data_IF_749903891206
#
_entry.id   IF_749903891206
#
_cell.length_a   1.000
_cell.length_b   1.000
_cell.length_c   1.000
_cell.angle_alpha   90.00
_cell.angle_beta   90.00
_cell.angle_gamma   90.00
#
_symmetry.space_group_name_H-M   'P 1'
#
loop_
_entity.id
_entity.type
_entity.pdbx_description
1 polymer ?
#
# COMPACT_ATOMS: atom_id res chain seq x y z
N UNK A 1 48.03 -8.88 -58.10
CA UNK A 1 46.98 -9.62 -57.35
C UNK A 1 48.09 -9.67 -55.42
N UNK A 2 47.56 -9.06 -54.95
CA UNK A 2 47.96 -9.40 -53.53
C UNK A 2 47.12 -9.84 -52.66
N UNK A 3 48.22 -11.24 -52.29
CA UNK A 3 47.00 -12.37 -50.92
C UNK A 3 47.19 -11.97 -49.91
N UNK A 4 46.27 -11.47 -49.53
CA UNK A 4 46.21 -11.24 -47.61
C UNK A 4 45.36 -12.74 -47.20
N UNK A 5 46.30 -13.37 -46.13
CA UNK A 5 46.12 -14.59 -45.22
C UNK A 5 45.04 -14.01 -44.62
N UNK A 6 43.96 -15.47 -44.47
CA UNK A 6 42.74 -15.68 -43.40
C UNK A 6 43.33 -15.68 -42.70
N UNK A 7 43.23 -14.76 -41.36
CA UNK A 7 44.15 -15.32 -40.37
C UNK A 7 42.46 -15.47 -39.18
N UNK A 8 42.92 -17.11 -39.47
CA UNK A 8 41.47 -17.80 -38.36
C UNK A 8 41.53 -17.56 -37.07
N UNK A 9 40.39 -16.38 -36.48
CA UNK A 9 40.26 -16.12 -35.22
C UNK A 9 39.50 -17.44 -34.23
N UNK A 10 40.50 -17.59 -33.65
CA UNK A 10 40.78 -18.57 -32.68
C UNK A 10 39.03 -18.67 -31.60
N UNK A 11 38.58 -19.46 -31.15
CA UNK A 11 37.00 -19.63 -30.47
C UNK A 11 37.06 -18.13 -29.44
N UNK A 12 35.87 -17.67 -28.86
CA UNK A 12 36.21 -16.84 -28.04
C UNK A 12 36.50 -17.10 -26.72
N UNK A 13 35.88 -18.76 -26.36
CA UNK A 13 36.83 -18.99 -25.57
C UNK A 13 38.12 -19.26 -25.07
N UNK A 14 39.30 -19.27 -25.65
CA UNK A 14 40.23 -19.38 -25.92
C UNK A 14 41.36 -17.89 -25.55
N UNK A 15 40.50 -16.88 -26.65
CA UNK A 15 40.70 -15.20 -25.57
C UNK A 15 40.41 -14.92 -24.30
N UNK A 16 38.88 -15.45 -23.94
CA UNK A 16 39.06 -15.12 -22.38
C UNK A 16 40.12 -15.53 -21.36
N UNK A 17 40.76 -17.23 -21.86
CA UNK A 17 41.54 -17.91 -21.11
C UNK A 17 42.18 -17.35 -21.30
N UNK A 18 43.25 -16.19 -22.11
CA UNK A 18 44.57 -15.92 -21.98
C UNK A 18 44.73 -14.41 -21.45
N UNK A 19 43.20 -13.78 -21.64
CA UNK A 19 42.94 -12.41 -21.19
C UNK A 19 43.09 -12.91 -19.66
N UNK A 20 42.38 -13.62 -18.96
CA UNK A 20 42.67 -13.90 -17.72
C UNK A 20 43.81 -14.15 -16.64
N UNK A 21 45.06 -14.31 -17.57
CA UNK A 21 46.42 -14.83 -17.27
C UNK A 21 47.78 -13.70 -17.57
N UNK A 22 47.07 -12.83 -18.06
CA UNK A 22 47.99 -11.57 -18.30
C UNK A 22 48.16 -10.54 -17.12
N UNK A 23 48.19 -9.45 -16.80
CA UNK A 23 48.47 -8.34 -16.09
C UNK A 23 47.57 -7.67 -16.83
N UNK A 24 47.64 -7.59 -17.86
CA UNK A 24 47.38 -6.11 -18.79
C UNK A 24 45.50 -6.91 -18.99
N UNK A 25 44.86 -8.45 -18.71
CA UNK A 25 44.06 -8.52 -19.36
C UNK A 25 43.29 -8.51 -17.70
N UNK A 26 43.59 -8.64 -16.93
CA UNK A 26 43.18 -8.36 -15.20
C UNK A 26 42.98 -7.28 -15.42
N UNK A 27 43.70 -5.97 -15.41
CA UNK A 27 43.77 -4.46 -15.62
C UNK A 27 42.32 -4.41 -16.29
N UNK A 28 42.58 -4.82 -17.35
CA UNK A 28 41.23 -4.47 -18.16
C UNK A 28 39.42 -4.68 -17.90
N UNK A 29 39.48 -6.07 -17.08
CA UNK A 29 38.51 -6.55 -16.46
C UNK A 29 37.86 -5.49 -15.14
N UNK A 30 39.30 -4.82 -14.55
CA UNK A 30 39.23 -4.29 -13.18
C UNK A 30 38.54 -3.06 -13.65
N UNK A 31 39.01 -2.21 -14.81
CA UNK A 31 38.54 -1.23 -15.36
C UNK A 31 37.04 -1.13 -16.19
N UNK A 32 36.97 -2.53 -16.59
CA UNK A 32 35.53 -2.66 -17.35
C UNK A 32 34.48 -2.53 -16.14
N UNK A 33 35.12 -3.72 -14.79
CA UNK A 33 34.26 -3.51 -13.70
C UNK A 33 34.41 -2.58 -12.45
N UNK A 34 35.09 -1.42 -12.51
CA UNK A 34 35.24 -0.01 -12.50
C UNK A 34 33.86 1.30 -13.17
N UNK A 35 33.86 0.59 -14.67
CA UNK A 35 33.16 1.44 -15.52
C UNK A 35 31.68 0.96 -15.49
N UNK A 36 31.62 -0.76 -15.25
CA UNK A 36 30.25 -1.12 -14.48
C UNK A 36 29.83 -0.55 -13.23
N UNK A 37 30.46 -0.44 -12.50
CA UNK A 37 30.44 0.19 -10.72
C UNK A 37 30.15 1.63 -11.09
N UNK A 38 30.86 2.73 -12.14
CA UNK A 38 30.50 3.98 -12.19
C UNK A 38 28.89 4.11 -13.12
N UNK A 39 28.44 3.43 -13.93
CA UNK A 39 27.30 3.13 -14.59
C UNK A 39 26.28 2.84 -13.51
N UNK A 40 26.54 1.66 -12.86
CA UNK A 40 25.54 1.40 -11.76
C UNK A 40 25.46 2.31 -10.75
N UNK A 41 26.73 3.34 -10.03
CA UNK A 41 26.36 4.34 -9.49
C UNK A 41 26.03 5.53 -9.96
N UNK A 42 25.90 5.54 -11.48
CA UNK A 42 25.45 6.85 -11.96
C UNK A 42 24.15 6.49 -12.54
N UNK A 43 23.53 5.50 -12.68
CA UNK A 43 22.20 4.91 -12.54
C UNK A 43 21.30 4.68 -11.49
N UNK A 44 22.30 4.66 -10.15
CA UNK A 44 21.94 4.96 -8.96
C UNK A 44 21.88 5.96 -8.82
N UNK A 45 22.60 7.42 -9.31
CA UNK A 45 22.44 8.52 -8.70
C UNK A 45 20.96 9.18 -9.60
N UNK A 46 21.08 8.21 -10.61
CA UNK A 46 19.71 8.94 -11.63
C UNK A 46 18.10 7.87 -10.79
N UNK A 47 18.57 7.02 -10.07
CA UNK A 47 17.13 6.71 -8.67
C UNK A 47 17.40 8.28 -8.51
N UNK A 48 16.57 9.16 -8.62
CA UNK A 48 16.26 10.18 -8.00
C UNK A 48 16.02 9.31 -6.93
N UNK A 49 16.09 9.74 -5.12
CA UNK A 49 15.40 9.42 -3.93
C UNK A 49 13.97 9.54 -4.69
N UNK A 50 13.54 8.17 -4.95
CA UNK A 50 11.93 8.42 -5.14
C UNK A 50 11.38 9.11 -4.09
N UNK A 51 10.71 10.48 -4.24
CA UNK A 51 10.23 11.36 -2.71
C UNK A 51 9.62 10.32 -1.86
N UNK A 52 10.30 10.02 -0.58
CA UNK A 52 9.54 9.16 0.70
C UNK A 52 8.23 9.47 0.87
N UNK A 53 7.60 9.90 0.07
CA UNK A 53 6.29 10.58 0.11
C UNK A 53 5.27 10.04 -0.97
N UNK A 54 5.38 8.92 -1.86
CA UNK A 54 3.86 8.71 -2.04
C UNK A 54 3.87 7.49 -1.89
N UNK A 55 2.93 7.71 -0.52
CA UNK A 55 2.10 6.21 0.44
C UNK A 55 0.53 6.11 -0.20
N UNK A 56 0.11 4.78 -0.83
CA UNK A 56 -1.00 4.49 -0.50
C UNK A 56 -2.13 4.40 0.58
N UNK A 57 -1.04 4.72 2.13
CA UNK A 57 -1.43 4.38 3.11
C UNK A 57 -2.09 5.44 3.54
N UNK A 58 -1.99 7.02 2.71
CA UNK A 58 -2.75 8.05 3.08
C UNK A 58 -3.75 8.28 2.77
N UNK A 59 -4.13 7.61 1.41
CA UNK A 59 -5.29 7.66 0.95
C UNK A 59 -6.08 6.79 1.72
N UNK A 60 -6.05 5.41 2.71
CA UNK A 60 -6.33 4.45 3.72
C UNK A 60 -7.07 5.82 4.04
N UNK A 61 -7.58 7.07 4.37
CA UNK A 61 -7.93 7.23 5.38
C UNK A 61 -9.72 7.82 4.91
N UNK A 62 -9.71 8.33 3.45
CA UNK A 62 -10.87 8.28 2.47
C UNK A 62 -11.55 7.32 2.92
N UNK A 63 -11.05 6.24 3.07
CA UNK A 63 -12.02 4.80 4.02
C UNK A 63 -12.99 4.85 4.53
N UNK A 64 -12.31 6.45 6.07
CA UNK A 64 -13.61 6.28 6.72
C UNK A 64 -14.29 7.11 6.88
N UNK A 65 -15.57 6.80 5.78
CA UNK A 65 -16.70 7.64 5.18
C UNK A 65 -17.81 7.59 6.24
N UNK A 66 -18.36 8.95 6.97
CA UNK A 66 -19.24 9.03 7.75
C UNK A 66 -20.94 8.74 6.88
N UNK A 67 -22.08 8.37 7.70
CA UNK A 67 -23.49 8.35 7.50
C UNK A 67 -23.88 9.60 6.38
N UNK A 68 -23.36 10.83 7.14
CA UNK A 68 -23.72 12.22 6.62
C UNK A 68 -22.53 12.48 5.18
N UNK A 69 -21.35 11.96 4.83
CA UNK A 69 -20.52 12.18 3.86
C UNK A 69 -21.25 11.23 2.41
N UNK A 70 -21.36 9.63 3.24
CA UNK A 70 -22.16 9.36 2.04
C UNK A 70 -23.42 9.55 1.39
N UNK A 71 -23.98 10.21 2.26
CA UNK A 71 -25.81 10.82 1.41
C UNK A 71 -25.47 11.98 0.73
N UNK A 72 -23.86 13.19 1.34
CA UNK A 72 -23.74 14.04 0.44
C UNK A 72 -23.07 13.27 -0.65
N UNK A 73 -22.19 12.14 -0.72
CA UNK A 73 -21.50 11.72 -2.23
C UNK A 73 -20.21 12.54 -1.75
N UNK A 74 -19.31 12.51 -1.27
CA UNK A 74 -18.24 13.47 -1.27
C UNK A 74 -17.42 13.21 -0.01
N UNK A 75 -16.39 13.18 0.33
CA UNK A 75 -15.80 13.15 1.57
C UNK A 75 -14.55 14.02 1.51
N UNK A 76 -13.87 14.63 2.28
CA UNK A 76 -12.33 15.62 2.20
C UNK A 76 -11.83 15.20 3.25
N UNK A 77 -10.30 14.93 3.55
CA UNK A 77 -9.39 14.63 4.92
C UNK A 77 -8.41 15.46 4.47
N UNK A 78 -8.09 16.40 5.13
CA UNK A 78 -7.07 17.28 5.51
C UNK A 78 -6.54 16.53 6.01
N UNK A 79 -4.86 16.67 5.62
CA UNK A 79 -3.24 16.42 6.13
C UNK A 79 -2.47 17.12 6.48
N UNK A 80 -1.69 16.92 7.00
CA UNK A 80 -0.41 17.88 7.69
C UNK A 80 0.14 18.83 6.39
N UNK A 81 0.08 20.09 6.45
CA UNK A 81 1.44 20.99 5.45
C UNK A 81 0.39 21.08 4.35
N UNK A 82 -0.99 21.81 4.71
CA UNK A 82 -2.05 22.15 3.89
C UNK A 82 -2.53 21.00 2.29
N UNK A 83 -1.79 19.64 3.21
CA UNK A 83 -2.03 18.41 1.85
C UNK A 83 -3.86 18.24 2.53
N UNK A 84 -4.29 17.07 1.13
CA UNK A 84 -5.56 16.89 1.29
C UNK A 84 -6.04 15.78 0.27
N UNK A 85 -6.28 14.96 0.70
CA UNK A 85 -7.34 13.81 0.01
C UNK A 85 -8.80 13.76 0.06
N UNK A 86 -9.72 14.00 -1.30
CA UNK A 86 -11.31 14.21 -1.35
C UNK A 86 -11.40 12.99 -2.27
N UNK A 87 -12.77 12.31 -1.59
CA UNK A 87 -13.14 11.38 -2.97
C UNK A 87 -14.52 11.44 -2.52
N UNK A 88 -15.18 11.54 -4.18
CA UNK A 88 -15.89 11.74 -4.95
C UNK A 88 -17.12 10.60 -5.47
N UNK A 89 -18.16 10.30 -5.06
CA UNK A 89 -19.07 9.62 -6.03
C UNK A 89 -18.96 10.21 -7.75
N UNK A 90 -19.20 8.77 -8.15
CA UNK A 90 -19.00 9.07 -9.60
C UNK A 90 -20.49 9.55 -10.14
N UNK A 91 -20.86 10.63 -11.42
CA UNK A 91 -22.17 10.25 -11.80
C UNK A 91 -22.89 9.67 -12.48
N UNK A 92 -22.12 8.45 -12.50
CA UNK A 92 -22.43 7.04 -13.54
C UNK A 92 -23.41 6.60 -13.03
N UNK A 93 -24.72 6.04 -13.96
CA UNK A 93 -25.81 5.55 -13.77
C UNK A 93 -25.57 4.38 -12.46
N UNK A 94 -24.84 3.31 -12.68
CA UNK A 94 -24.35 2.57 -11.67
C UNK A 94 -23.94 2.57 -10.52
N UNK A 95 -23.43 3.83 -9.80
CA UNK A 95 -22.82 4.26 -8.77
C UNK A 95 -23.70 3.02 -7.92
N UNK A 96 -22.63 2.55 -6.43
CA UNK A 96 -22.76 2.14 -5.86
C UNK A 96 -22.75 2.93 -4.40
N UNK A 97 -22.35 4.18 -4.55
CA UNK A 97 -22.02 5.55 -3.99
C UNK A 97 -20.84 5.72 -3.09
N UNK A 98 -20.54 6.43 -1.95
CA UNK A 98 -19.14 6.65 -1.59
C UNK A 98 -18.44 5.62 -1.24
N UNK A 99 -17.15 5.63 -1.45
CA UNK A 99 -16.04 4.34 -0.83
C UNK A 99 -16.75 4.44 0.61
N UNK A 100 -16.16 3.60 1.30
CA UNK A 100 -17.07 2.65 2.39
C UNK A 100 -15.48 2.01 3.23
N UNK A 101 -15.34 1.82 4.61
CA UNK A 101 -14.37 0.90 5.39
C UNK A 101 -14.09 -0.28 5.51
N UNK A 102 -15.48 -0.81 4.68
CA UNK A 102 -14.79 -2.62 3.95
C UNK A 102 -14.03 -2.37 2.57
N UNK A 103 -14.29 -1.18 1.57
CA UNK A 103 -14.13 -1.24 0.61
C UNK A 103 -12.31 -1.29 0.36
N UNK A 104 -11.61 -0.86 1.85
CA UNK A 104 -10.34 -0.99 2.20
C UNK A 104 -9.73 -2.53 2.34
N UNK A 105 -10.49 -3.16 2.72
CA UNK A 105 -10.22 -4.48 2.85
C UNK A 105 -10.17 -5.66 1.40
N UNK A 106 -11.24 -4.31 0.62
CA UNK A 106 -11.23 -5.35 -0.67
C UNK A 106 -9.77 -4.88 -1.86
N UNK A 107 -9.80 -3.17 -1.56
CA UNK A 107 -8.38 -3.20 -1.92
C UNK A 107 -7.18 -3.60 -1.50
N UNK A 108 -7.02 -3.71 -0.09
CA UNK A 108 -5.70 -4.62 0.38
C UNK A 108 -5.52 -6.05 0.27
N UNK A 109 -6.90 -6.26 -0.76
CA UNK A 109 -7.30 -7.77 -1.05
C UNK A 109 -6.44 -7.90 -2.59
N UNK A 110 -6.50 -6.89 -3.36
CA UNK A 110 -6.02 -6.68 -4.36
C UNK A 110 -4.77 -6.20 -4.52
N UNK A 111 -3.99 -5.62 -3.42
CA UNK A 111 -2.85 -5.64 -3.60
C UNK A 111 -1.95 -6.79 -3.13
N UNK A 112 -2.61 -7.64 -2.55
CA UNK A 112 -2.04 -9.08 -2.27
C UNK A 112 -2.03 -9.64 -3.59
N UNK A 113 -2.94 -10.08 -4.34
CA UNK A 113 -3.53 -10.72 -5.25
C UNK A 113 -2.47 -10.14 -6.31
N UNK A 114 -2.62 -9.11 -6.93
CA UNK A 114 -1.56 -8.11 -7.81
C UNK A 114 0.09 -8.44 -7.57
N UNK A 115 0.55 -8.57 -5.89
CA UNK A 115 2.01 -8.93 -6.25
C UNK A 115 2.27 -11.32 -5.99
N UNK A 116 0.86 -11.45 -6.21
CA UNK A 116 1.31 -12.77 -6.12
C UNK A 116 0.95 -13.12 -7.73
N UNK A 117 0.47 -12.42 -8.38
CA UNK A 117 0.56 -12.58 -9.84
C UNK A 117 1.49 -12.91 -10.61
N UNK A 118 1.84 -14.38 -11.21
CA UNK A 118 3.13 -14.23 -12.31
C UNK A 118 2.61 -14.06 -13.32
N UNK A 119 1.89 -13.09 -13.77
CA UNK A 119 1.35 -12.59 -14.93
C UNK A 119 2.49 -11.47 -15.48
N UNK A 120 3.64 -12.07 -16.15
CA UNK A 120 4.69 -10.92 -16.37
C UNK A 120 4.56 -10.00 -17.87
N UNK A 121 3.10 -10.36 -18.21
CA UNK A 121 2.42 -9.17 -19.37
C UNK A 121 1.62 -8.10 -19.07
N UNK A 122 0.90 -8.70 -17.86
CA UNK A 122 0.16 -7.19 -17.41
C UNK A 122 0.91 -6.79 -15.96
N UNK A 123 1.53 -6.09 -15.64
CA UNK A 123 1.98 -5.53 -14.81
C UNK A 123 0.77 -4.70 -13.80
N UNK A 124 -0.54 -4.48 -14.24
CA UNK A 124 -1.39 -3.90 -13.18
C UNK A 124 -2.72 -4.75 -12.99
N UNK A 125 -2.32 -5.82 -13.61
CA UNK A 125 -3.86 -6.26 -13.78
C UNK A 125 -3.93 -8.53 -12.93
N UNK A 126 -4.87 -8.62 -12.23
CA UNK A 126 -4.39 -10.16 -11.89
C UNK A 126 -5.88 -10.32 -12.23
N UNK A 127 -6.31 -11.85 -12.12
CA UNK A 127 -7.38 -12.33 -12.33
C UNK A 127 -7.19 -14.08 -11.05
N UNK A 128 -9.01 -13.29 -10.35
CA UNK A 128 -8.94 -14.43 -9.23
C UNK A 128 -10.18 -14.64 -8.98
N UNK A 129 -10.98 -15.59 -8.36
CA UNK A 129 -12.11 -15.66 -7.60
C UNK A 129 -12.70 -15.24 -6.88
N UNK A 130 -13.96 -14.66 -6.88
CA UNK A 130 -14.92 -13.81 -5.82
C UNK A 130 -14.78 -14.89 -4.24
N UNK A 131 -14.51 -15.94 -3.90
CA UNK A 131 -14.56 -17.02 -2.89
C UNK A 131 -12.64 -16.32 -2.77
N UNK A 132 -11.37 -16.50 -3.48
CA UNK A 132 -10.20 -16.41 -2.94
C UNK A 132 -10.17 -14.76 -2.24
N UNK A 133 -10.79 -13.96 -2.64
CA UNK A 133 -10.76 -12.30 -2.51
C UNK A 133 -11.49 -12.67 -0.96
N UNK A 134 -12.72 -13.30 -0.61
CA UNK A 134 -13.33 -13.19 1.00
C UNK A 134 -12.91 -14.07 1.80
N UNK A 135 -11.96 -14.95 1.19
CA UNK A 135 -11.61 -16.02 2.22
C UNK A 135 -10.17 -14.93 3.13
N UNK A 136 -9.77 -14.13 2.19
CA UNK A 136 -8.69 -13.03 2.95
C UNK A 136 -9.24 -12.62 4.62
N UNK A 137 -10.43 -12.31 4.26
CA UNK A 137 -11.35 -11.48 5.14
C UNK A 137 -11.55 -12.55 6.59
N UNK A 138 -10.90 -13.73 6.33
CA UNK A 138 -11.77 -14.88 7.63
C UNK A 138 -13.29 -15.23 7.78
N UNK A 139 -13.93 -15.16 6.44
CA UNK A 139 -15.13 -15.77 6.28
C UNK A 139 -14.94 -17.21 5.72
N UNK A 140 -13.92 -17.98 6.59
CA UNK A 140 -13.85 -19.05 6.23
C UNK A 140 -14.79 -20.32 6.63
N UNK A 141 -16.03 -20.34 7.68
CA UNK A 141 -16.81 -20.96 7.85
C UNK A 141 -17.98 -22.18 7.23
N UNK A 142 -18.06 -20.77 5.86
CA UNK A 142 -19.63 -21.95 5.78
C UNK A 142 -19.65 -20.88 3.94
N UNK A 143 -18.66 -20.64 2.92
CA UNK A 143 -18.61 -20.21 1.84
C UNK A 143 -18.99 -20.60 0.97
N UNK A 144 -18.59 -21.62 1.27
CA UNK A 144 -19.11 -23.13 -0.19
C UNK A 144 -20.28 -23.03 -0.70
N UNK A 145 -21.27 -22.81 -0.04
CA UNK A 145 -22.86 -22.79 0.20
C UNK A 145 -23.04 -21.98 -1.16
N UNK A 146 -22.84 -20.70 -1.50
CA UNK A 146 -23.41 -19.23 -2.32
C UNK A 146 -22.34 -18.94 -2.68
N UNK A 147 -21.21 -19.05 -3.28
CA UNK A 147 -20.12 -18.39 -4.03
C UNK A 147 -20.85 -17.97 -5.85
N UNK A 148 -21.99 -18.19 -5.30
CA UNK A 148 -22.53 -17.91 -6.96
C UNK A 148 -24.20 -16.62 -7.25
N UNK A 149 -24.15 -16.12 -6.05
CA UNK A 149 -24.96 -15.01 -5.68
C UNK A 149 -25.44 -14.43 -4.65
N UNK A 150 -24.17 -14.86 -3.60
CA UNK A 150 -24.85 -14.67 -2.33
C UNK A 150 -24.77 -13.00 -1.81
N UNK A 151 -25.00 -12.87 -0.62
CA UNK A 151 -24.91 -11.33 -0.03
C UNK A 151 -23.79 -10.76 0.05
N UNK A 152 -22.49 -11.91 0.76
CA UNK A 152 -20.81 -11.48 0.04
C UNK A 152 -20.55 -11.51 -1.14
N UNK A 153 -20.61 -11.81 -1.69
CA UNK A 153 -20.69 -11.48 -3.48
C UNK A 153 -21.07 -10.47 -4.07
N UNK A 154 -22.46 -10.00 -3.57
CA UNK A 154 -23.13 -8.30 -3.73
C UNK A 154 -22.19 -7.36 -2.74
N UNK A 155 -21.98 -7.85 -2.04
CA UNK A 155 -20.92 -6.92 -1.41
C UNK A 155 -19.87 -6.47 -1.93
N UNK A 156 -18.87 -7.87 -2.12
CA UNK A 156 -17.64 -7.35 -2.98
C UNK A 156 -17.78 -6.59 -4.08
N UNK A 157 -18.70 -7.49 -5.04
CA UNK A 157 -18.86 -6.49 -6.12
C UNK A 157 -19.41 -5.01 -6.22
N UNK A 158 -20.43 -4.62 -4.76
CA UNK A 158 -20.02 -3.38 -4.67
C UNK A 158 -19.38 -2.52 -4.18
N UNK A 159 -18.10 -3.23 -3.59
CA UNK A 159 -16.75 -2.38 -3.06
C UNK A 159 -15.93 -2.45 -3.96
N UNK A 160 -15.75 -3.41 -5.47
CA UNK A 160 -15.29 -3.12 -6.10
C UNK A 160 -15.57 -2.44 -7.63
N UNK A 161 -16.88 -2.30 -7.58
CA UNK A 161 -17.90 -1.09 -8.14
C UNK A 161 -17.47 0.37 -7.78
N UNK A 162 -17.36 0.65 -6.29
CA UNK A 162 -17.00 2.19 -5.58
C UNK A 162 -15.57 1.91 -5.82
N UNK A 163 -14.70 1.42 -5.42
CA UNK A 163 -13.29 1.13 -6.10
C UNK A 163 -13.01 1.29 -7.35
N UNK A 164 -13.97 1.39 -8.18
CA UNK A 164 -13.42 2.11 -9.82
C UNK A 164 -14.35 3.21 -10.08
N UNK A 165 -15.48 3.30 -9.40
CA UNK A 165 -16.14 4.36 -9.90
C UNK A 165 -16.06 5.61 -9.66
N UNK A 166 -15.34 5.72 -8.03
CA UNK A 166 -15.07 6.96 -7.28
C UNK A 166 -13.68 7.44 -7.66
N UNK A 167 -13.86 8.98 -7.91
CA UNK A 167 -13.01 9.99 -8.18
C UNK A 167 -12.30 10.36 -7.29
N UNK A 168 -10.52 9.77 -7.03
CA UNK A 168 -9.88 10.35 -5.63
C UNK A 168 -9.02 11.42 -6.36
N UNK A 169 -9.42 12.63 -5.12
CA UNK A 169 -8.20 14.04 -5.72
C UNK A 169 -7.21 14.49 -4.50
N UNK A 170 -6.27 14.42 -4.90
CA UNK A 170 -5.06 14.80 -3.91
C UNK A 170 -4.41 15.93 -4.61
N UNK A 171 -3.60 16.72 -3.86
CA UNK A 171 -3.04 17.75 -3.88
C UNK A 171 -1.08 17.74 -3.54
N UNK A 172 -0.75 16.43 -3.05
CA UNK A 172 0.68 15.87 -3.04
C UNK A 172 0.91 14.76 -3.66
N UNK A 173 0.54 14.75 -4.69
CA UNK A 173 1.00 13.68 -6.31
C UNK A 173 2.16 14.18 -6.51
N UNK A 174 3.48 13.74 -7.19
CA UNK A 174 4.81 14.12 -7.26
C UNK A 174 4.99 13.47 -8.80
N UNK A 175 4.81 14.16 -9.85
CA UNK A 175 5.15 13.77 -11.21
C UNK A 175 6.73 13.74 -11.25
N UNK A 176 7.11 11.77 -11.29
CA UNK A 176 8.27 11.87 -11.66
C UNK A 176 8.57 12.12 -12.70
N UNK A 177 8.02 11.86 -13.53
CA UNK A 177 8.47 12.13 -14.96
C UNK A 177 8.84 13.86 -15.41
N UNK A 178 7.98 14.88 -14.58
CA UNK A 178 8.29 15.95 -14.91
C UNK A 178 9.23 16.65 -13.12
N UNK A 179 9.58 16.10 -12.62
CA UNK A 179 9.86 15.84 -11.60
C UNK A 179 9.38 17.53 -10.93
N UNK A 180 8.34 17.09 -10.37
CA UNK A 180 7.48 18.39 -10.03
C UNK A 180 5.93 18.07 -8.89
N UNK A 181 5.77 18.63 -7.80
CA UNK A 181 4.32 18.85 -7.26
C UNK A 181 3.56 18.95 -8.15
N UNK A 182 2.59 17.95 -7.94
CA UNK A 182 0.73 18.26 -8.78
C UNK A 182 0.32 18.69 -8.47
N UNK A 183 -0.21 20.53 -8.05
CA UNK A 183 -1.02 20.88 -7.36
C UNK A 183 -2.49 20.42 -7.43
N UNK A 184 -2.74 19.52 -8.10
CA UNK A 184 -4.38 18.04 -8.47
C UNK A 184 -4.16 17.24 -9.10
N UNK A 185 -3.90 16.39 -8.51
CA UNK A 185 -3.87 14.84 -9.20
C UNK A 185 -5.08 14.10 -9.03
N UNK A 186 -6.38 13.86 -9.91
CA UNK A 186 -7.11 12.68 -9.95
C UNK A 186 -7.39 11.60 -10.69
N UNK A 187 -7.61 10.44 -9.78
CA UNK A 187 -7.18 9.20 -10.23
C UNK A 187 -8.71 8.41 -9.52
N UNK A 188 -8.60 7.00 -10.01
CA UNK A 188 -9.57 5.69 -9.40
C UNK A 188 -8.45 4.87 -8.86
N UNK A 189 -9.36 4.23 -7.74
CA UNK A 189 -8.26 2.94 -6.94
C UNK A 189 -8.41 1.70 -8.29
N UNK A 190 -9.46 1.42 -8.98
CA UNK A 190 -9.30 0.74 -9.79
C UNK A 190 -9.56 0.86 -11.13
N UNK A 191 -9.05 0.65 -12.47
CA UNK A 191 -8.78 1.09 -13.85
C UNK A 191 -10.31 -0.12 -14.24
N UNK A 192 -10.43 -1.23 -14.06
CA UNK A 192 -11.53 -1.91 -14.80
C UNK A 192 -11.35 -2.95 -13.59
N UNK A 193 -12.97 -3.38 -13.41
CA UNK A 193 -13.22 -4.66 -13.23
C UNK A 193 -14.16 -5.45 -14.03
N UNK A 194 -13.65 -6.85 -14.94
CA UNK A 194 -14.08 -7.04 -15.40
C UNK A 194 -14.17 -8.36 -15.15
N UNK A 195 -15.84 -9.10 -15.29
CA UNK A 195 -16.30 -10.72 -14.89
C UNK A 195 -16.38 -11.47 -16.13
N UNK A 196 -15.22 -12.77 -16.11
CA UNK A 196 -15.14 -13.65 -16.82
C UNK A 196 -16.35 -14.81 -16.73
N UNK A 197 -15.82 -15.92 -17.36
CA UNK A 197 -16.82 -17.25 -17.45
C UNK A 197 -16.65 -17.75 -15.63
N UNK A 198 -17.27 -18.25 -15.38
CA UNK A 198 -17.58 -18.65 -13.66
C UNK A 198 -17.13 -17.68 -13.16
N UNK A 199 -17.99 -16.62 -13.20
CA UNK A 199 -17.85 -15.39 -11.97
C UNK A 199 -16.04 -15.26 -11.41
N UNK A 200 -15.31 -15.52 -12.62
CA UNK A 200 -13.47 -15.25 -12.47
C UNK A 200 -13.71 -13.87 -12.73
N UNK A 201 -13.14 -13.01 -11.72
CA UNK A 201 -12.91 -11.57 -11.51
C UNK A 201 -11.37 -10.86 -12.14
N UNK A 202 -11.71 -10.09 -13.36
CA UNK A 202 -10.41 -9.76 -14.13
C UNK A 202 -10.41 -8.56 -13.45
N UNK A 203 -9.23 -8.26 -12.49
CA UNK A 203 -9.46 -6.77 -11.66
C UNK A 203 -8.33 -6.02 -12.19
N UNK A 204 -7.82 -5.11 -12.79
CA UNK A 204 -6.99 -3.89 -12.98
C UNK A 204 -6.71 -2.68 -12.08
N UNK A 205 -5.58 -2.30 -11.54
CA UNK A 205 -5.48 -1.25 -10.69
C UNK A 205 -5.13 -0.12 -11.47
N UNK A 206 -4.98 1.14 -10.95
CA UNK A 206 -5.13 2.48 -11.62
C UNK A 206 -3.46 2.00 -11.66
N UNK A 207 -2.90 2.71 -13.21
CA UNK A 207 -1.09 2.53 -13.07
C UNK A 207 -0.39 3.06 -11.97
N UNK A 208 -1.02 4.57 -11.36
CA UNK A 208 -0.21 4.89 -10.46
C UNK A 208 -0.67 4.57 -9.21
N UNK A 209 -1.80 3.53 -8.47
CA UNK A 209 -1.43 3.14 -7.44
C UNK A 209 -0.74 1.82 -7.91
N UNK A 210 -0.62 0.99 -8.45
CA UNK A 210 0.04 0.07 -8.89
C UNK A 210 1.61 -0.03 -8.52
N UNK A 211 1.71 1.15 -9.41
CA UNK A 211 3.54 1.56 -9.10
C UNK A 211 3.86 2.25 -7.56
N UNK A 212 2.74 2.85 -7.13
CA UNK A 212 2.50 3.11 -5.57
C UNK A 212 3.08 2.00 -4.68
N UNK A 213 2.26 0.72 -4.86
CA UNK A 213 2.39 -0.49 -4.18
C UNK A 213 3.55 -1.10 -4.30
N UNK A 214 4.24 -0.98 -5.71
CA UNK A 214 5.19 -2.18 -6.02
C UNK A 214 7.04 -1.31 -5.40
N UNK A 215 7.16 0.21 -4.99
CA UNK A 215 7.60 1.07 -4.52
C UNK A 215 8.01 0.98 -3.31
N UNK A 216 6.43 1.24 -2.52
CA UNK A 216 6.42 1.41 -1.39
C UNK A 216 5.92 0.44 -0.44
N UNK A 217 4.85 0.18 -0.80
CA UNK A 217 3.94 -1.00 -0.12
C UNK A 217 4.53 -2.28 0.24
N UNK A 218 5.06 -2.61 -1.10
CA UNK A 218 5.99 -4.19 -0.71
C UNK A 218 7.44 -3.99 -0.02
N UNK A 219 8.32 -2.80 0.35
CA UNK A 219 8.93 -2.50 1.22
C UNK A 219 8.72 -2.94 3.01
N UNK A 220 7.56 -2.13 3.38
CA UNK A 220 7.10 -2.11 4.74
C UNK A 220 5.29 -2.95 5.06
N UNK A 221 5.26 -3.51 4.01
CA UNK A 221 4.56 -4.90 4.03
C UNK A 221 5.31 -6.04 3.58
N UNK A 222 5.86 -6.42 4.73
CA UNK A 222 5.93 -8.27 4.33
C UNK A 222 4.29 -8.98 4.25
N UNK A 223 4.15 -10.13 3.21
CA UNK A 223 3.40 -10.65 3.18
C UNK A 223 1.94 -10.99 4.45
N UNK A 224 2.96 -11.41 5.44
CA UNK A 224 2.49 -12.05 6.63
C UNK A 224 1.95 -10.91 7.65
N UNK A 225 2.02 -9.88 7.34
CA UNK A 225 1.20 -8.22 8.10
C UNK A 225 0.47 -7.93 7.09
N UNK A 226 0.67 -7.69 6.19
CA UNK A 226 -0.81 -7.18 5.54
C UNK A 226 -1.67 -8.40 5.41
N UNK A 227 -1.89 -9.69 5.78
CA UNK A 227 -2.82 -10.25 5.80
C UNK A 227 -3.20 -10.04 7.04
N UNK A 228 -2.53 -9.66 8.20
CA UNK A 228 -2.85 -9.18 9.40
C UNK A 228 -3.94 -8.21 9.46
N UNK A 229 -3.24 -7.22 8.92
CA UNK A 229 -3.82 -6.13 8.73
C UNK A 229 -5.48 -5.80 8.00
N UNK A 230 -5.61 -6.63 6.70
CA UNK A 230 -6.61 -7.27 6.17
C UNK A 230 -7.96 -7.58 7.48
N UNK A 231 -7.20 -8.61 8.34
CA UNK A 231 -8.34 -8.81 8.98
C UNK A 231 -8.84 -8.03 9.94
N UNK A 232 -8.29 -6.79 10.65
CA UNK A 232 -8.65 -5.88 11.43
C UNK A 232 -9.88 -4.99 10.93
N UNK A 233 -10.79 -5.14 11.91
CA UNK A 233 -11.75 -3.94 11.71
C UNK A 233 -11.53 -2.37 11.81
N UNK A 234 -12.61 -1.78 11.42
CA UNK A 234 -13.03 -0.21 11.77
C UNK A 234 -11.90 0.38 11.98
N UNK A 235 -11.71 1.16 12.64
CA UNK A 235 -10.33 2.22 12.99
C UNK A 235 -8.97 1.48 13.15
N UNK A 236 -9.05 0.47 13.82
CA UNK A 236 -7.52 -0.19 13.78
C UNK A 236 -7.31 -0.62 12.76
N UNK A 237 -7.71 -0.99 11.45
CA UNK A 237 -7.29 -0.88 10.13
C UNK A 237 -6.59 0.20 9.58
N UNK A 238 -6.89 1.28 9.72
CA UNK A 238 -6.78 2.46 9.26
C UNK A 238 -5.16 3.07 9.93
N UNK A 239 -5.53 3.10 11.55
CA UNK A 239 -4.44 3.35 12.43
C UNK A 239 -3.48 2.02 12.19
N UNK A 240 -3.18 0.60 11.81
CA UNK A 240 -2.54 0.31 11.23
C UNK A 240 -1.48 0.57 10.07
N UNK A 241 -2.20 0.85 9.14
CA UNK A 241 -1.33 1.34 7.97
C UNK A 241 -1.15 2.95 8.24
N UNK A 242 -1.75 3.16 8.96
CA UNK A 242 -0.85 4.33 8.87
C UNK A 242 0.64 4.85 10.36
N UNK A 243 -0.03 3.87 11.51
CA UNK A 243 1.81 3.28 12.11
C UNK A 243 2.74 2.33 11.48
N UNK A 244 2.29 1.70 10.22
CA UNK A 244 3.08 1.45 9.65
C UNK A 244 3.97 2.25 8.90
N UNK A 245 3.24 2.86 8.19
CA UNK A 245 3.95 4.45 7.77
C UNK A 245 4.70 4.84 8.64
N UNK A 246 4.84 5.58 10.02
CA UNK A 246 5.24 6.00 11.04
C UNK A 246 6.65 5.11 11.46
N UNK A 247 6.22 3.83 11.54
CA UNK A 247 7.47 3.21 12.31
C UNK A 247 8.35 2.86 11.72
N UNK A 248 8.72 2.68 10.31
CA UNK A 248 9.66 2.48 9.54
C UNK A 248 10.64 1.41 10.30
N UNK A 249 11.75 2.35 10.74
CA UNK A 249 13.06 1.58 11.62
C UNK A 249 13.20 1.88 12.95
N UNK A 250 11.66 2.95 13.27
CA UNK A 250 12.09 3.09 14.66
C UNK A 250 11.65 1.89 15.52
N UNK A 251 12.29 2.05 16.89
CA UNK A 251 11.99 1.58 18.02
C UNK A 251 10.86 1.90 18.93
N UNK A 252 10.63 3.11 19.34
CA UNK A 252 9.47 3.80 19.74
C UNK A 252 8.62 5.07 18.98
N UNK A 253 7.74 5.66 18.98
CA UNK A 253 6.32 5.78 18.59
C UNK A 253 6.04 7.11 19.69
N UNK A 254 5.59 7.76 19.69
CA UNK A 254 4.87 8.45 20.26
C UNK A 254 3.74 9.42 19.11
N UNK A 255 1.95 9.51 19.68
CA UNK A 255 1.35 10.03 18.69
C UNK A 255 -0.08 10.43 19.76
N UNK A 256 -0.35 11.61 19.51
CA UNK A 256 -1.06 12.80 20.06
C UNK A 256 -2.31 12.06 19.86
N UNK A 257 -3.66 12.19 21.01
CA UNK A 257 -4.95 11.96 20.46
C UNK A 257 -5.15 12.31 19.53
N UNK A 258 -5.25 13.95 19.29
CA UNK A 258 -5.72 14.60 18.54
C UNK A 258 -5.10 14.51 16.86
N UNK A 259 -4.21 13.69 16.64
CA UNK A 259 -3.69 13.69 15.64
C UNK A 259 -4.38 11.86 14.95
N UNK A 260 -4.49 11.63 16.40
CA UNK A 260 -5.50 9.89 16.22
C UNK A 260 -6.72 10.46 15.64
N UNK A 261 -7.37 11.33 16.52
CA UNK A 261 -9.09 11.48 15.73
C UNK A 261 -8.91 12.14 14.38
N UNK A 262 -8.06 13.44 14.14
CA UNK A 262 -8.03 13.36 12.67
C UNK A 262 -7.94 12.91 12.07
N UNK A 263 -6.65 11.85 12.15
CA UNK A 263 -6.97 10.33 10.75
C UNK A 263 -7.99 10.00 10.86
N UNK A 264 -8.73 9.23 12.18
CA UNK A 264 -10.20 8.43 12.06
C UNK A 264 -11.22 9.99 11.49
N UNK A 265 -10.91 11.04 10.64
CA UNK A 265 -11.99 11.74 10.62
C UNK A 265 -12.99 12.12 11.87
N UNK A 266 -12.58 12.00 13.29
CA UNK A 266 -13.61 12.07 14.15
C UNK A 266 -13.46 13.58 14.60
N UNK A 267 -12.79 14.44 14.51
CA UNK A 267 -12.55 15.85 14.76
C UNK A 267 -13.56 16.61 14.91
N UNK A 268 -14.84 16.72 14.63
CA UNK A 268 -15.78 17.59 14.54
C UNK A 268 -16.64 17.00 15.51
N UNK A 269 -16.63 15.44 15.54
CA UNK A 269 -17.82 14.27 16.34
C UNK A 269 -17.01 14.85 17.73
N UNK A 270 -16.25 14.95 17.81
CA UNK A 270 -15.66 15.07 19.32
C UNK A 270 -15.02 16.20 19.81
N UNK A 271 -15.34 17.20 19.40
CA UNK A 271 -15.22 18.91 19.51
C UNK A 271 -16.45 19.17 20.36
N UNK A 272 -17.66 18.05 19.81
CA UNK A 272 -19.45 18.87 20.49
C UNK A 272 -19.42 17.96 21.18
N UNK A 273 -18.54 16.62 21.96
CA UNK A 273 -18.79 16.22 22.63
C UNK A 273 -18.80 16.21 23.91
N UNK A 274 -19.44 16.14 25.12
CA UNK A 274 -18.95 16.42 26.60
C UNK A 274 -17.89 15.48 27.06
N UNK A 275 -17.25 16.46 27.85
CA UNK A 275 -16.06 15.69 28.34
C UNK A 275 -15.86 14.15 28.92
N UNK A 276 -17.39 14.20 29.44
CA UNK A 276 -17.42 13.06 30.02
C UNK A 276 -17.93 11.41 28.88
N UNK A 277 -18.25 11.75 27.87
CA UNK A 277 -18.57 10.89 26.92
C UNK A 277 -17.23 10.82 26.10
N UNK A 278 -16.63 11.49 26.18
CA UNK A 278 -15.37 11.56 25.41
C UNK A 278 -14.65 10.63 25.69
N UNK A 279 -14.31 11.10 27.12
CA UNK A 279 -13.07 10.32 27.90
C UNK A 279 -13.49 8.99 27.71
N UNK A 280 -14.41 8.40 27.90
CA UNK A 280 -15.33 7.36 27.70
C UNK A 280 -15.36 6.40 26.48
N UNK A 281 -15.70 7.58 25.14
CA UNK A 281 -15.18 6.85 23.84
C UNK A 281 -13.72 6.43 23.31
N UNK A 282 -13.35 7.45 24.15
CA UNK A 282 -11.20 7.24 23.96
C UNK A 282 -11.01 6.10 24.56
N UNK A 283 -11.08 5.26 25.72
CA UNK A 283 -11.02 4.20 26.62
C UNK A 283 -11.60 3.14 25.89
N UNK A 284 -12.82 3.01 25.27
CA UNK A 284 -13.94 2.08 25.06
C UNK A 284 -13.44 2.05 23.83
N UNK A 285 -12.92 2.54 23.11
CA UNK A 285 -13.03 2.46 21.15
C UNK A 285 -11.39 2.96 20.50
N UNK A 286 -11.05 4.27 20.85
CA UNK A 286 -9.63 4.39 20.11
C UNK A 286 -8.71 4.21 20.74
N UNK A 287 -8.55 3.79 21.96
CA UNK A 287 -7.54 3.44 22.20
C UNK A 287 -7.20 1.86 22.31
N UNK A 288 -8.35 1.10 22.25
CA UNK A 288 -8.31 -0.50 21.83
C UNK A 288 -8.24 -0.65 20.43
N UNK A 289 -8.45 0.46 19.62
CA UNK A 289 -8.47 0.62 18.32
C UNK A 289 -6.74 0.56 17.86
N UNK A 290 -6.14 1.18 18.80
CA UNK A 290 -4.66 1.47 18.56
C UNK A 290 -4.03 0.60 18.77
N UNK A 291 -4.35 -0.32 20.01
CA UNK A 291 -3.73 -1.32 20.89
C UNK A 291 -3.52 -2.66 19.59
N UNK A 292 -5.02 -3.30 19.23
CA UNK A 292 -4.63 -3.97 18.14
C UNK A 292 -4.24 -3.23 16.75
N UNK A 293 -4.07 -2.26 16.26
CA UNK A 293 -3.29 -1.77 15.72
C UNK A 293 -1.97 -1.91 15.52
N UNK A 294 -1.24 -1.96 17.05
CA UNK A 294 0.06 -1.59 17.14
C UNK A 294 0.68 -3.20 17.51
N UNK A 295 -0.14 -3.62 18.05
CA UNK A 295 0.20 -5.21 17.78
C UNK A 295 0.35 -5.88 16.94
N UNK A 296 -0.75 -6.06 15.88
CA UNK A 296 -0.93 -6.34 14.17
C UNK A 296 0.71 -6.40 13.85
N UNK A 297 1.14 -4.91 13.94
CA UNK A 297 2.60 -4.73 13.53
C UNK A 297 3.76 -4.51 14.46
N UNK A 298 3.63 -5.37 15.37
CA UNK A 298 4.99 -5.77 16.52
C UNK A 298 5.32 -4.94 17.33
N UNK A 299 4.40 -4.02 17.56
CA UNK A 299 4.39 -2.95 18.84
C UNK A 299 3.66 -3.25 20.00
N UNK A 300 3.71 -2.90 21.62
CA UNK A 300 3.14 -2.87 22.14
C UNK A 300 2.66 -1.08 22.54
N UNK A 301 2.06 -1.20 22.75
CA UNK A 301 0.89 0.44 22.78
C UNK A 301 0.74 0.53 24.37
N UNK A 302 0.76 1.69 24.89
CA UNK A 302 0.46 2.08 26.27
C UNK A 302 -0.58 3.77 26.06
N UNK A 303 -1.63 4.20 26.15
CA UNK A 303 -2.10 5.06 26.34
C UNK A 303 -2.06 5.83 27.99
N UNK A 304 -1.60 6.64 27.81
CA UNK A 304 -1.51 8.04 29.16
C UNK A 304 -2.61 9.24 28.82
N UNK A 305 -3.26 9.01 29.39
CA UNK A 305 -4.51 9.87 29.48
C UNK A 305 -4.69 11.09 29.89
N UNK A 306 -3.29 11.59 30.98
CA UNK A 306 -2.99 12.74 31.75
C UNK A 306 -2.37 13.52 30.74
N UNK A 307 -1.73 12.77 29.66
CA UNK A 307 -0.97 13.50 28.75
C UNK A 307 -1.81 13.40 27.41
N UNK A 308 -2.87 12.74 27.26
CA UNK A 308 -3.37 12.35 26.03
C UNK A 308 -2.36 12.01 24.14
N UNK A 309 -1.59 11.17 25.12
CA UNK A 309 -0.86 10.40 23.92
C UNK A 309 -0.44 8.89 24.37
N UNK A 310 -0.04 8.34 23.21
CA UNK A 310 -0.25 6.94 22.78
C UNK A 310 1.21 7.08 22.58
N UNK A 311 2.08 5.90 23.48
CA UNK A 311 3.47 5.70 23.44
C UNK A 311 3.43 4.28 22.66
N UNK A 312 4.34 4.12 21.77
CA UNK A 312 4.20 2.92 21.18
C UNK A 312 6.16 2.00 20.97
N UNK A 313 5.89 0.96 21.81
CA UNK A 313 7.70 0.02 22.30
C UNK A 313 7.18 -1.14 21.43
N UNK A 314 8.51 -1.33 20.69
CA UNK A 314 8.99 -2.78 20.38
C UNK A 314 9.24 -3.65 21.39
N UNK A 315 8.69 -4.81 22.01
CA UNK A 315 8.58 -5.61 22.86
C UNK A 315 9.64 -6.19 22.70
N UNK A 316 10.64 -6.26 24.32
CA UNK A 316 12.30 -6.60 24.47
C UNK A 316 12.32 -8.08 23.57
N UNK A 317 12.99 -7.53 22.74
CA UNK A 317 13.50 -8.68 21.88
C UNK A 317 14.07 -10.53 22.74
N UNK A 318 13.35 -11.20 23.21
CA UNK A 318 14.06 -12.13 23.31
C UNK A 318 14.57 -12.86 22.89
N UNK A 319 16.25 -12.75 22.43
CA UNK A 319 17.70 -13.36 22.42
C UNK A 319 17.14 -14.61 22.64
N UNK A 320 17.10 -15.26 22.29
CA UNK A 320 17.36 -17.01 22.57
C UNK A 320 18.40 -17.00 23.97
N UNK A 321 17.50 -16.75 25.03
CA UNK A 321 18.43 -17.73 26.21
C UNK A 321 17.50 -19.05 26.00
N UNK A 322 18.33 -19.91 24.66
CA UNK A 322 18.77 -21.50 24.87
C UNK A 322 20.46 -21.73 25.25
N UNK A 323 20.07 -21.77 26.66
CA UNK A 323 21.25 -22.60 27.61
C UNK A 323 22.59 -22.41 26.62
#
# INVERSE_FOLDING_TARGET
MIYYPKIKMGKPETIKKILGRTEVGRELQREKDRQKKQLVRSEKKRNYPVPTEMHSMELSLIFNTTLAEREKGWCRRDLWNGRYIEAGKSKLPNDKGLIQGEDLSVLLGCFLFLKHSKTKHNKYTFETTPYQILRLFGEDKDIQRDITGGRDYQRLRDSLNRLQSNNISTNFWWDTIKGERVIKYNFHFLESVGEGEQKTLRVRLSKDIADSIEKGYVKYLRKNSLLNIIRLRGHAKILALYLLKLAGHKKELEQNLETVLRLLGLEEKYKRMEKRYFNRYVKEVVAPAMERASETIGFHCEYKKEEKKFYLHKPPSISHKEK
#
